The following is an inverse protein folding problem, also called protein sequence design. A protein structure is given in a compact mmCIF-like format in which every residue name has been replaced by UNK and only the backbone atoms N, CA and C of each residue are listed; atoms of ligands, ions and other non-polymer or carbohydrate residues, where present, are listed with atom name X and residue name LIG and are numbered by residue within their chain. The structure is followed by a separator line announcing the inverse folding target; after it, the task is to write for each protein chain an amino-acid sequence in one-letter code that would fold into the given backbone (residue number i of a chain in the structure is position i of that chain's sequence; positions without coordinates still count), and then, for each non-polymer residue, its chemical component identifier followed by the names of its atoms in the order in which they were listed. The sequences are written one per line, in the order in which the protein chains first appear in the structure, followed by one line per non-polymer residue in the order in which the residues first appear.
data_IF_271826898533
#
_entry.id   IF_271826898533
#
_cell.length_a   1.000
_cell.length_b   1.000
_cell.length_c   1.000
_cell.angle_alpha   90.00
_cell.angle_beta   90.00
_cell.angle_gamma   90.00
#
_symmetry.space_group_name_H-M   'P 1'
#
loop_
_entity.id
_entity.type
_entity.pdbx_description
1 polymer ?
#
# COMPACT_ATOMS: atom_id res chain seq x y z
N UNK A 1 -8.82 4.12 -1.56
CA UNK A 1 -10.17 3.87 -0.97
C UNK A 1 -10.71 2.28 -1.26
N UNK A 2 -10.79 1.47 -0.40
CA UNK A 2 -11.58 0.06 -0.32
C UNK A 2 -13.03 0.16 -0.28
N UNK A 3 -12.95 -1.17 -1.51
CA UNK A 3 -14.38 -1.83 -1.84
C UNK A 3 -15.38 -2.65 -1.33
N UNK A 4 -15.44 -3.04 0.44
CA UNK A 4 -16.29 -4.14 0.64
C UNK A 4 -16.19 -3.86 2.45
N UNK A 5 -17.10 -2.67 2.29
CA UNK A 5 -17.73 -2.56 4.07
C UNK A 5 -18.87 -3.40 4.81
N UNK A 6 -19.40 -4.62 3.51
CA UNK A 6 -19.62 -6.17 4.33
C UNK A 6 -19.31 -7.74 4.19
N UNK A 7 -18.26 -7.60 3.78
CA UNK A 7 -17.61 -8.93 3.84
C UNK A 7 -16.11 -8.85 5.25
N UNK A 8 -15.71 -7.02 5.52
CA UNK A 8 -14.42 -7.04 6.02
C UNK A 8 -14.61 -6.23 6.66
N UNK A 9 -14.29 -5.57 8.09
CA UNK A 9 -14.79 -4.63 8.65
C UNK A 9 -13.29 -3.85 8.02
N UNK A 10 -13.40 -2.82 7.53
CA UNK A 10 -12.75 -1.68 7.09
C UNK A 10 -11.85 -0.62 8.50
N UNK A 11 -12.47 -0.92 9.42
CA UNK A 11 -11.20 -0.24 10.42
C UNK A 11 -10.49 -1.22 10.81
N UNK A 12 -10.45 -2.37 10.60
CA UNK A 12 -9.01 -3.90 10.81
C UNK A 12 -8.74 -3.71 9.44
N UNK A 13 -8.57 -2.92 8.32
CA UNK A 13 -8.26 -2.63 7.30
C UNK A 13 -6.78 -1.34 6.98
N UNK A 14 -7.67 -0.48 7.92
CA UNK A 14 -6.77 0.40 8.01
C UNK A 14 -5.71 0.36 9.71
N UNK A 15 -6.41 -0.16 10.46
CA UNK A 15 -5.02 -0.98 11.46
C UNK A 15 -4.30 -1.38 11.39
N UNK A 16 -4.44 -2.30 9.93
CA UNK A 16 -3.49 -3.09 9.77
C UNK A 16 -2.64 -1.81 8.76
N UNK A 17 -2.87 -1.59 7.58
CA UNK A 17 -2.38 -0.71 6.85
C UNK A 17 -1.00 0.02 7.90
N UNK A 18 -1.82 1.17 9.35
CA UNK A 18 -0.98 1.83 10.66
C UNK A 18 0.23 0.50 10.78
N UNK A 19 -0.17 -0.52 10.95
CA UNK A 19 0.95 -1.42 11.82
C UNK A 19 1.87 -1.99 10.72
N UNK A 20 1.43 -2.05 9.14
CA UNK A 20 2.39 -2.18 8.75
C UNK A 20 3.52 -1.01 8.25
N UNK A 21 2.56 0.00 7.80
CA UNK A 21 3.84 1.49 7.84
C UNK A 21 4.91 1.85 8.95
N UNK A 22 4.15 1.61 10.23
CA UNK A 22 5.13 1.21 11.19
C UNK A 22 5.85 0.61 11.24
N UNK A 23 5.74 -0.62 11.02
CA UNK A 23 7.09 -1.75 10.65
C UNK A 23 7.84 -1.35 9.45
N UNK A 24 7.54 -0.65 8.18
CA UNK A 24 8.06 -0.53 7.14
C UNK A 24 9.20 1.10 7.71
N UNK A 25 8.88 1.08 9.00
CA UNK A 25 9.68 2.91 9.21
C UNK A 25 8.75 4.38 8.31
N UNK A 26 7.47 3.76 7.70
CA UNK A 26 7.15 5.53 7.33
C UNK A 26 6.08 5.69 8.30
N UNK A 27 5.75 6.84 8.03
CA UNK A 27 4.96 8.31 8.58
C UNK A 27 3.75 7.71 8.30
N UNK A 28 2.99 7.90 8.77
CA UNK A 28 1.44 8.07 8.69
C UNK A 28 0.84 9.75 8.37
N UNK A 29 0.24 10.22 7.50
CA UNK A 29 -0.37 11.42 7.05
C UNK A 29 -1.76 11.66 7.49
N UNK A 30 -2.49 10.40 6.99
CA UNK A 30 -3.87 9.93 6.82
C UNK A 30 -4.46 8.29 7.49
N UNK A 31 -5.53 8.18 7.44
CA UNK A 31 -5.82 6.53 6.88
C UNK A 31 -5.41 6.28 5.79
N UNK A 32 -5.21 6.58 4.82
CA UNK A 32 -5.16 5.83 3.65
C UNK A 32 -3.39 6.93 2.59
N UNK A 33 -2.94 7.48 3.60
CA UNK A 33 -1.38 7.79 2.97
C UNK A 33 -0.49 8.08 3.72
N UNK A 34 0.52 7.62 3.61
CA UNK A 34 1.70 7.24 4.35
C UNK A 34 3.19 7.83 3.63
N UNK A 35 4.36 7.93 4.43
CA UNK A 35 5.40 8.93 3.25
C UNK A 35 6.55 8.57 4.10
N UNK A 36 7.18 8.17 3.10
CA UNK A 36 8.60 7.63 3.31
C UNK A 36 9.45 9.31 4.71
N UNK A 37 10.56 8.95 5.60
CA UNK A 37 10.79 10.00 6.08
C UNK A 37 11.63 11.00 5.53
N UNK A 38 12.16 11.01 4.13
CA UNK A 38 13.45 11.73 3.72
C UNK A 38 14.76 10.94 3.77
N UNK A 39 14.97 10.21 4.63
CA UNK A 39 16.24 9.32 4.99
C UNK A 39 16.62 8.13 3.81
N UNK A 40 18.21 7.88 3.66
CA UNK A 40 18.85 7.30 2.43
C UNK A 40 18.13 5.79 2.25
N UNK A 41 17.04 5.27 3.30
CA UNK A 41 16.44 3.77 3.38
C UNK A 41 15.06 3.92 3.21
N UNK A 42 14.50 4.86 2.42
CA UNK A 42 12.91 5.98 2.06
C UNK A 42 12.94 4.39 0.61
N UNK A 43 13.61 4.05 -0.12
CA UNK A 43 13.00 3.52 -1.31
C UNK A 43 13.03 1.65 -0.81
N UNK A 44 13.81 1.08 0.46
CA UNK A 44 13.89 0.38 0.91
C UNK A 44 12.81 0.05 1.88
N UNK A 45 12.80 0.76 2.41
CA UNK A 45 10.99 0.77 3.30
C UNK A 45 9.79 0.92 2.62
N UNK A 46 9.82 1.74 1.43
CA UNK A 46 8.62 2.01 0.31
C UNK A 46 8.45 0.35 -0.43
N UNK A 47 9.37 -0.07 -1.09
CA UNK A 47 9.72 -1.58 -1.15
C UNK A 47 9.33 -2.45 -0.66
N UNK A 48 9.51 -2.48 1.08
CA UNK A 48 9.13 -3.64 1.90
C UNK A 48 7.48 -3.53 1.80
N UNK A 49 7.08 -2.06 2.15
CA UNK A 49 5.67 -1.54 2.26
C UNK A 49 4.96 -2.31 1.40
N UNK A 50 5.03 -1.69 -0.05
CA UNK A 50 4.51 -2.12 -1.37
C UNK A 50 4.49 -3.72 -1.93
N UNK A 51 5.82 -3.67 -1.77
CA UNK A 51 6.12 -5.15 -2.79
C UNK A 51 6.10 -6.46 -2.18
N UNK A 52 6.97 -6.48 -0.86
CA UNK A 52 6.90 -7.44 0.02
C UNK A 52 5.55 -7.60 0.73
N UNK A 53 5.01 -6.92 1.62
CA UNK A 53 3.89 -7.15 2.38
C UNK A 53 2.54 -6.53 1.80
N UNK A 54 2.44 -5.37 1.51
CA UNK A 54 0.77 -4.93 0.70
C UNK A 54 0.23 -5.78 -0.54
N UNK A 55 1.30 -5.87 -1.33
CA UNK A 55 0.78 -6.81 -2.42
C UNK A 55 0.85 -7.87 -2.37
N UNK A 56 1.28 -9.31 -1.28
CA UNK A 56 1.42 -10.32 -0.81
C UNK A 56 0.63 -10.73 -0.12
N UNK A 57 -0.31 -9.78 0.29
CA UNK A 57 -1.72 -9.44 1.45
C UNK A 57 -2.96 -9.82 0.27
N UNK A 58 -3.48 -11.30 0.43
CA UNK A 58 -4.53 -11.35 -0.78
C UNK A 58 -5.74 -10.38 0.08
N UNK A 59 -5.95 -10.37 0.81
CA UNK A 59 -7.23 -9.45 1.55
C UNK A 59 -6.76 -7.55 0.99
N UNK A 60 -5.85 -6.82 1.07
CA UNK A 60 -5.39 -5.72 0.57
C UNK A 60 -6.13 -6.05 -0.95
N UNK A 61 -5.15 -6.74 -1.91
CA UNK A 61 -5.26 -6.90 -3.25
C UNK A 61 -6.89 -6.75 -3.64
N UNK A 62 -7.61 -7.48 -2.68
CA UNK A 62 -9.26 -8.47 -3.48
C UNK A 62 -10.08 -6.88 -2.69
N UNK A 63 -9.29 -6.01 -2.09
CA UNK A 63 -10.06 -4.71 -1.07
C UNK A 63 -9.76 -3.00 -1.74
N UNK A 64 -8.60 -3.23 -2.23
CA UNK A 64 -8.13 -2.07 -2.32
C UNK A 64 -8.57 -1.85 -3.92
N UNK A 65 -9.35 -0.38 -4.03
CA UNK A 65 -9.71 0.37 -5.67
C UNK A 65 -8.84 1.09 -5.96
N UNK A 66 -7.76 1.76 -5.23
CA UNK A 66 -7.20 2.72 -5.92
C UNK A 66 -6.08 2.78 -4.98
N UNK A 67 -4.54 2.50 -5.56
CA UNK A 67 -3.03 2.92 -4.90
C UNK A 67 -2.38 3.54 -5.82
N UNK A 68 -2.18 4.60 -5.38
CA UNK A 68 -0.94 5.80 -6.14
C UNK A 68 -0.11 5.66 -5.10
N UNK A 69 1.25 5.43 -5.94
CA UNK A 69 2.78 5.96 -5.62
C UNK A 69 2.57 7.41 -6.27
N UNK A 70 4.06 8.01 -5.34
CA UNK A 70 3.89 9.76 -5.66
C UNK A 70 5.61 9.50 -5.50
N UNK A 71 5.22 9.87 -6.47
CA UNK A 71 7.48 10.48 -6.40
C UNK A 71 8.12 11.09 -7.20
N UNK A 72 8.76 12.09 -7.11
CA UNK A 72 9.24 13.30 -8.05
C UNK A 72 9.74 12.63 -9.23
N UNK A 73 10.37 11.37 -8.94
CA UNK A 73 11.06 10.67 -10.24
C UNK A 73 10.20 10.16 -11.29
N UNK A 74 9.07 9.60 -11.00
CA UNK A 74 7.98 8.54 -11.67
C UNK A 74 6.89 9.47 -11.61
N UNK A 75 6.39 10.53 -11.14
CA UNK A 75 5.12 11.42 -10.52
C UNK A 75 4.10 10.08 -10.30
N UNK A 76 3.06 10.22 -10.40
CA UNK A 76 1.71 9.30 -9.64
C UNK A 76 1.82 8.27 -10.70
N UNK A 77 2.15 6.74 -9.92
CA UNK A 77 2.15 5.78 -10.70
C UNK A 77 1.12 5.09 -10.15
N UNK A 78 0.42 4.46 -11.20
CA UNK A 78 -0.98 3.52 -10.74
C UNK A 78 -0.37 2.28 -10.14
N UNK A 79 -0.48 2.19 -8.99
CA UNK A 79 0.28 0.36 -8.59
C UNK A 79 -0.76 -0.80 -8.56
N UNK A 80 -1.93 -0.67 -8.98
CA UNK A 80 -2.99 -1.78 -9.11
C UNK A 80 -2.64 -2.13 -10.31
N UNK A 81 -2.51 -1.16 -11.91
CA UNK A 81 -2.61 -1.23 -12.96
C UNK A 81 -0.78 -1.90 -13.27
N UNK A 82 0.26 -1.53 -12.76
CA UNK A 82 1.72 -2.33 -12.34
C UNK A 82 1.79 -3.70 -12.03
N UNK A 83 1.32 -3.82 -10.72
CA UNK A 83 1.43 -5.48 -10.14
C UNK A 83 0.46 -5.99 -10.78
N UNK A 84 -0.86 -6.01 -11.57
CA UNK A 84 -1.69 -6.90 -12.70
C UNK A 84 -0.37 -6.84 -13.62
N UNK A 85 0.05 -5.93 -14.01
CA UNK A 85 1.09 -6.54 -15.42
C UNK A 85 2.40 -7.46 -14.95
N UNK A 86 2.75 -6.92 -13.33
CA UNK A 86 3.80 -7.39 -13.06
C UNK A 86 3.42 -9.01 -12.74
N UNK A 87 2.21 -9.39 -13.01
CA UNK A 87 1.67 -10.45 -12.56
C UNK A 87 2.21 -11.07 -10.55
N UNK A 88 1.93 -9.80 -9.86
CA UNK A 88 2.33 -10.03 -8.21
C UNK A 88 0.87 -9.70 -7.50
N UNK A 89 0.76 -10.27 -6.43
CA UNK A 89 -0.66 -10.50 -6.08
C UNK A 89 -1.86 -10.51 -6.62
N UNK A 90 -2.33 -11.50 -5.41
CA UNK A 90 -4.07 -11.29 -6.33
C UNK A 90 -5.30 -10.82 -6.17
N UNK A 91 -5.23 -10.15 -7.70
CA UNK A 91 -6.19 -9.11 -7.91
C UNK A 91 -7.59 -9.68 -8.25
N UNK A 92 -9.19 -9.38 -8.15
CA UNK A 92 -10.00 -9.40 -8.76
C UNK A 92 -10.49 -8.35 -9.32
#
# INVERSE_FOLDING_TARGET
KVLREKKYKLDVIYEYLDKLAQQCNLIRIDKNTFHAKGDENDLSNLGLFTCRYAVENEWLTKNIKEWVCISERCGNEDMVARFKKEKMGIWE
#
